data_IF_615804334456
#
_entry.id   IF_615804334456
#
_cell.length_a   1.000
_cell.length_b   1.000
_cell.length_c   1.000
_cell.angle_alpha   90.00
_cell.angle_beta   90.00
_cell.angle_gamma   90.00
#
_symmetry.space_group_name_H-M   'P 1'
#
loop_
_entity.id
_entity.type
_entity.pdbx_description
1 polymer ?
#
# COMPACT_ATOMS: atom_id res chain seq x y z
N UNK A 1 -6.56 22.50 -1.51
CA UNK A 1 -6.44 20.59 -1.89
C UNK A 1 -7.73 20.33 -2.48
N UNK A 2 -8.02 20.17 -3.67
CA UNK A 2 -9.54 19.64 -3.62
C UNK A 2 -8.92 18.48 -3.08
N UNK A 3 -9.60 17.68 -2.40
CA UNK A 3 -9.89 16.12 -1.73
C UNK A 3 -10.32 15.61 -3.27
N UNK A 4 -9.36 14.81 -3.27
CA UNK A 4 -9.37 13.17 -4.32
C UNK A 4 -10.80 12.95 -3.71
N UNK A 5 -12.12 12.38 -5.35
CA UNK A 5 -12.48 11.67 -4.71
C UNK A 5 -12.34 10.55 -4.01
N UNK A 6 -13.42 10.81 -2.72
CA UNK A 6 -13.13 10.07 -1.44
C UNK A 6 -13.37 8.68 -1.53
N UNK A 7 -14.09 8.22 -2.68
CA UNK A 7 -14.25 6.78 -3.48
C UNK A 7 -12.83 6.52 -3.99
N UNK A 8 -11.98 6.82 -4.57
CA UNK A 8 -10.75 6.87 -5.26
C UNK A 8 -9.13 7.41 -4.49
N UNK A 9 -9.31 6.39 -2.99
CA UNK A 9 -8.31 6.55 -2.04
C UNK A 9 -7.14 5.43 -2.78
N UNK A 10 -6.12 5.98 -1.89
CA UNK A 10 -5.06 4.84 -1.92
C UNK A 10 -4.96 4.04 -0.74
N UNK A 11 -4.44 3.00 -0.73
CA UNK A 11 -4.61 2.27 1.02
C UNK A 11 -3.66 3.27 1.62
N UNK A 12 -2.62 3.86 1.07
CA UNK A 12 -1.59 4.29 2.13
C UNK A 12 -2.80 6.08 2.84
N UNK A 13 -3.70 6.32 2.15
CA UNK A 13 -4.82 7.03 2.54
C UNK A 13 -5.59 6.67 3.11
N UNK A 14 -6.01 5.24 3.44
CA UNK A 14 -6.86 4.81 3.95
C UNK A 14 -5.95 4.88 5.26
N UNK A 15 -4.76 4.17 5.67
CA UNK A 15 -3.98 4.16 6.81
C UNK A 15 -3.55 5.70 7.27
N UNK A 16 -3.38 6.56 6.61
CA UNK A 16 -2.79 7.47 7.05
C UNK A 16 -4.05 8.47 7.81
N UNK A 17 -5.48 8.21 7.26
CA UNK A 17 -6.68 8.39 7.80
C UNK A 17 -7.27 8.00 9.09
N UNK A 18 -6.92 6.78 8.77
CA UNK A 18 -7.98 5.61 9.99
C UNK A 18 -6.47 5.68 11.32
N UNK A 19 -5.01 6.39 11.12
CA UNK A 19 -4.20 6.81 12.10
C UNK A 19 -4.48 8.55 12.59
N UNK A 20 -5.49 9.20 11.83
CA UNK A 20 -5.61 10.63 12.38
C UNK A 20 -6.94 10.04 12.99
N UNK A 21 -7.95 9.22 12.62
CA UNK A 21 -9.32 8.86 13.13
C UNK A 21 -9.02 8.39 14.63
N UNK A 22 -8.00 7.50 14.70
CA UNK A 22 -7.55 6.98 15.83
C UNK A 22 -6.96 8.00 16.61
N UNK A 23 -6.11 8.86 16.68
CA UNK A 23 -5.32 10.19 17.03
C UNK A 23 -6.27 11.28 17.52
N UNK A 24 -7.21 11.29 16.96
CA UNK A 24 -8.40 11.97 17.38
C UNK A 24 -9.96 11.18 18.14
N UNK A 25 -9.54 10.24 18.39
CA UNK A 25 -10.29 9.15 19.03
C UNK A 25 -11.76 9.10 18.72
N UNK A 26 -11.97 9.41 17.36
CA UNK A 26 -13.28 9.54 16.85
C UNK A 26 -14.06 8.23 16.30
N UNK A 27 -15.44 8.59 16.93
CA UNK A 27 -16.36 7.50 16.31
C UNK A 27 -16.53 7.26 15.00
N UNK A 28 -15.74 5.94 14.77
CA UNK A 28 -15.85 5.69 13.52
C UNK A 28 -15.84 3.75 13.13
N UNK A 29 -16.54 3.08 12.02
CA UNK A 29 -16.23 2.67 11.78
C UNK A 29 -15.37 1.87 10.18
N UNK A 30 -14.55 0.35 10.39
CA UNK A 30 -13.84 0.28 9.38
C UNK A 30 -14.84 -1.00 8.60
N UNK A 31 -14.73 -0.76 7.52
CA UNK A 31 -15.65 -2.17 6.92
C UNK A 31 -14.78 -3.07 5.70
N UNK A 32 -14.20 -4.05 5.76
CA UNK A 32 -13.54 -4.76 5.05
C UNK A 32 -13.99 -5.83 3.92
N UNK A 33 -13.68 -5.67 3.07
CA UNK A 33 -13.48 -6.84 2.18
C UNK A 33 -13.07 -8.33 2.68
N UNK A 34 -13.50 -9.13 3.63
CA UNK A 34 -12.87 -10.77 3.65
C UNK A 34 -12.91 -11.50 3.09
N UNK A 35 -13.63 -11.60 2.32
CA UNK A 35 -14.08 -12.80 0.91
C UNK A 35 -14.55 -12.12 -0.19
N UNK A 36 -14.38 -13.43 -0.96
CA UNK A 36 -14.96 -12.96 -2.56
C UNK A 36 -14.95 -13.97 -3.20
N UNK A 37 -16.44 -14.59 -3.38
CA UNK A 37 -17.10 -15.51 -4.22
C UNK A 37 -17.00 -14.79 -5.86
N UNK A 38 -16.25 -15.29 -6.96
CA UNK A 38 -16.88 -15.25 -7.92
C UNK A 38 -16.02 -13.62 -8.63
N UNK A 39 -16.81 -12.56 -9.22
CA UNK A 39 -15.72 -11.80 -9.80
C UNK A 39 -16.45 -10.23 -8.99
N UNK A 40 -15.62 -10.00 -8.10
CA UNK A 40 -15.94 -8.44 -7.45
C UNK A 40 -14.93 -7.72 -7.57
N UNK A 41 -14.94 -6.22 -7.91
CA UNK A 41 -14.17 -5.43 -8.54
C UNK A 41 -13.28 -4.77 -7.24
N UNK A 42 -13.18 -4.96 -6.23
CA UNK A 42 -12.18 -5.29 -4.57
C UNK A 42 -12.03 -6.85 -4.20
N UNK A 43 -10.71 -6.27 -3.63
CA UNK A 43 -10.53 -7.94 -2.92
C UNK A 43 -10.12 -7.88 -1.85
N UNK A 44 -10.24 -9.08 -1.14
CA UNK A 44 -9.62 -8.84 0.48
C UNK A 44 -8.80 -7.99 0.87
N UNK A 45 -9.05 -7.72 1.58
CA UNK A 45 -8.24 -6.40 2.37
C UNK A 45 -8.59 -4.91 2.35
N UNK A 46 -9.51 -4.84 0.50
CA UNK A 46 -9.71 -3.61 0.90
C UNK A 46 -10.61 -2.85 1.86
N UNK A 47 -10.69 -1.82 2.21
CA UNK A 47 -11.27 -0.80 2.99
C UNK A 47 -11.92 0.23 2.35
N UNK A 48 -12.91 0.40 3.73
CA UNK A 48 -13.65 1.93 3.31
C UNK A 48 -14.11 2.13 5.18
N UNK A 49 -13.66 3.48 5.30
CA UNK A 49 -13.39 4.19 6.54
C UNK A 49 -14.93 5.01 6.45
N UNK A 50 -15.47 4.73 7.73
CA UNK A 50 -16.96 5.32 7.37
C UNK A 50 -16.94 6.37 9.14
N UNK A 51 -16.48 7.40 8.74
CA UNK A 51 -16.42 8.28 10.46
C UNK A 51 -17.93 8.41 10.69
N UNK A 52 -18.25 8.87 12.20
CA UNK A 52 -19.94 9.87 12.23
C UNK A 52 -19.79 11.06 11.54
N UNK A 53 -18.81 11.84 11.58
CA UNK A 53 -19.14 12.94 11.09
C UNK A 53 -17.59 12.97 9.74
N UNK A 54 -18.10 13.34 8.68
CA UNK A 54 -17.36 13.62 7.47
C UNK A 54 -18.05 12.30 6.47
N UNK A 55 -17.56 12.47 4.99
CA UNK A 55 -17.20 11.50 4.47
C UNK A 55 -16.83 9.94 4.46
N UNK A 56 -17.60 9.11 4.03
CA UNK A 56 -16.73 8.09 4.18
C UNK A 56 -15.33 8.10 2.74
N UNK A 57 -14.54 6.97 3.30
CA UNK A 57 -13.13 7.03 2.29
C UNK A 57 -13.31 5.76 2.05
N UNK A 58 -12.88 5.10 0.79
CA UNK A 58 -12.60 4.04 0.47
C UNK A 58 -13.32 3.73 -0.55
N UNK A 59 -13.14 2.30 -0.80
CA UNK A 59 -14.05 1.88 -1.66
C UNK A 59 -14.33 0.01 -1.30
N UNK A 60 -15.30 -0.86 -0.75
CA UNK A 60 -15.25 -1.97 -0.98
C UNK A 60 -15.91 -2.65 -1.96
N UNK A 61 -17.01 -1.47 -2.99
CA UNK A 61 -17.08 -2.19 -4.57
C UNK A 61 -16.90 -0.81 -5.35
N UNK A 62 -18.09 -0.84 -6.80
CA UNK A 62 -17.70 0.26 -7.47
C UNK A 62 -18.60 1.37 -6.90
N UNK A 63 -19.37 1.30 -5.86
CA UNK A 63 -20.75 2.30 -5.57
C UNK A 63 -22.04 1.39 -5.31
N UNK A 64 -21.87 0.14 -5.58
CA UNK A 64 -23.17 -0.16 -5.89
C UNK A 64 -23.43 -0.84 -3.86
N UNK A 65 -22.64 -0.80 -2.96
CA UNK A 65 -23.06 -1.39 -1.62
C UNK A 65 -22.92 0.16 -1.25
N UNK A 66 -22.88 1.72 -1.33
CA UNK A 66 -22.29 2.41 -0.55
C UNK A 66 -23.13 2.60 0.80
N UNK A 67 -25.02 2.86 0.03
CA UNK A 67 -25.98 2.65 1.20
C UNK A 67 -25.75 1.70 2.07
N UNK A 68 -25.70 0.51 2.08
CA UNK A 68 -25.90 -0.69 2.91
C UNK A 68 -24.50 -0.70 3.90
N UNK A 69 -23.54 -0.59 3.36
CA UNK A 69 -22.38 -0.50 3.82
C UNK A 69 -22.24 0.95 5.21
N UNK A 70 -22.59 1.81 4.59
CA UNK A 70 -23.04 3.00 5.65
C UNK A 70 -23.83 3.11 6.66
N UNK A 71 -25.21 2.26 6.35
CA UNK A 71 -26.52 1.87 7.53
C UNK A 71 -25.88 0.18 8.13
N UNK A 72 -24.77 0.17 7.50
CA UNK A 72 -24.15 -1.33 8.99
C UNK A 72 -23.12 -1.10 9.68
N UNK A 73 -22.13 0.21 9.13
CA UNK A 73 -21.36 1.12 9.42
C UNK A 73 -22.43 2.22 10.67
N UNK A 74 -22.81 2.82 10.58
CA UNK A 74 -24.03 3.62 11.56
C UNK A 74 -24.12 2.84 12.60
N UNK A 75 -24.75 1.67 12.51
CA UNK A 75 -25.29 0.33 12.98
C UNK A 75 -24.22 -0.19 14.64
N UNK A 76 -22.80 -0.17 13.79
CA UNK A 76 -21.62 -0.73 14.45
C UNK A 76 -20.94 0.29 15.59
N UNK A 77 -21.16 1.60 14.88
CA UNK A 77 -20.68 2.67 15.60
C UNK A 77 -21.46 2.60 17.13
N UNK A 78 -22.73 2.94 16.85
CA UNK A 78 -23.63 3.05 17.92
C UNK A 78 -23.43 1.70 18.99
N UNK A 79 -23.78 0.17 18.15
CA UNK A 79 -23.49 -0.93 19.43
C UNK A 79 -21.54 -1.26 19.62
N UNK A 80 -20.80 -0.22 18.95
CA UNK A 80 -19.72 -1.15 19.42
C UNK A 80 -19.22 -2.62 19.20
N UNK A 81 -20.58 -3.21 18.44
CA UNK A 81 -20.32 -4.59 17.81
C UNK A 81 -19.49 -4.57 16.72
N UNK A 82 -19.06 -5.75 16.43
CA UNK A 82 -18.16 -6.29 15.01
C UNK A 82 -19.53 -7.18 14.31
N UNK A 83 -19.44 -7.13 12.74
CA UNK A 83 -20.48 -7.68 12.42
C UNK A 83 -20.09 -8.06 10.87
N UNK A 84 -20.17 -9.29 10.65
CA UNK A 84 -20.04 -9.95 9.17
C UNK A 84 -21.48 -9.76 8.21
N UNK A 85 -21.56 -9.22 7.42
CA UNK A 85 -22.33 -9.31 6.72
C UNK A 85 -22.28 -9.60 4.78
N UNK A 86 -22.90 -10.75 4.11
CA UNK A 86 -22.95 -11.13 2.90
C UNK A 86 -24.10 -10.11 2.02
N UNK A 87 -23.19 -9.63 1.12
CA UNK A 87 -23.59 -9.16 -0.04
C UNK A 87 -23.63 -10.47 -1.29
N UNK A 88 -24.84 -10.92 -1.51
CA UNK A 88 -24.75 -11.71 -3.06
C UNK A 88 -25.33 -10.87 -4.19
N UNK A 89 -24.28 -10.53 -4.95
CA UNK A 89 -24.39 -9.57 -6.40
C UNK A 89 -24.66 -10.25 -7.13
N UNK A 90 -24.87 -11.86 -7.67
CA UNK A 90 -25.34 -13.14 -8.73
C UNK A 90 -26.92 -12.76 -8.97
N UNK A 91 -27.23 -12.38 -8.44
CA UNK A 91 -29.04 -12.24 -8.39
C UNK A 91 -29.76 -10.88 -8.62
N UNK A 92 -29.44 -10.86 -9.97
CA UNK A 92 -29.94 -9.26 -10.38
C UNK A 92 -31.30 -8.57 -10.23
N UNK A 93 -32.20 -9.54 -9.03
CA UNK A 93 -33.77 -9.22 -8.95
C UNK A 93 -33.73 -8.42 -7.43
N UNK A 94 -32.72 -8.44 -6.64
CA UNK A 94 -33.15 -7.90 -5.35
C UNK A 94 -32.38 -6.68 -5.13
N UNK A 95 -31.07 -6.46 -5.97
CA UNK A 95 -30.32 -4.91 -6.19
C UNK A 95 -30.99 -4.37 -7.64
N UNK A 96 -31.40 -4.35 -8.61
CA UNK A 96 -32.38 -3.93 -9.27
C UNK A 96 -31.51 -2.84 -10.39
N UNK A 97 -30.27 -3.12 -10.66
CA UNK A 97 -29.04 -2.39 -11.46
C UNK A 97 -28.33 -3.19 -12.52
N UNK A 98 -28.88 -4.81 -12.99
CA UNK A 98 -28.07 -4.69 -14.18
C UNK A 98 -26.63 -4.74 -14.06
N UNK A 99 -25.98 -4.61 -12.46
CA UNK A 99 -24.56 -4.52 -12.37
C UNK A 99 -23.40 -5.74 -12.90
N UNK A 100 -22.88 -5.66 -13.51
CA UNK A 100 -21.71 -6.48 -14.09
C UNK A 100 -20.83 -7.12 -13.00
N UNK A 101 -21.46 -7.21 -11.79
CA UNK A 101 -20.37 -7.66 -10.47
C UNK A 101 -21.78 -8.84 -10.35
N UNK A 102 -20.86 -10.29 -10.81
CA UNK A 102 -21.55 -11.23 -10.78
C UNK A 102 -20.81 -12.26 -9.52
N UNK A 103 -20.58 -11.92 -8.32
CA UNK A 103 -19.62 -12.17 -6.73
C UNK A 103 -20.55 -12.23 -5.60
N UNK A 104 -20.04 -13.04 -4.89
CA UNK A 104 -20.68 -12.63 -3.78
C UNK A 104 -19.30 -12.57 -2.76
N UNK A 105 -19.79 -11.32 -1.96
CA UNK A 105 -18.89 -10.75 -1.25
C UNK A 105 -19.37 -10.74 0.22
N UNK A 106 -18.25 -11.14 1.30
CA UNK A 106 -18.00 -11.14 2.65
C UNK A 106 -17.63 -9.79 3.10
N UNK A 107 -18.31 -8.93 4.35
CA UNK A 107 -17.83 -7.62 4.45
C UNK A 107 -17.61 -7.66 5.80
N UNK A 108 -16.58 -7.60 6.65
CA UNK A 108 -16.26 -7.42 7.90
C UNK A 108 -16.43 -6.17 8.46
N UNK A 109 -17.58 -5.69 9.51
CA UNK A 109 -17.74 -4.16 9.85
C UNK A 109 -17.49 -4.22 10.94
N UNK A 110 -16.64 -3.31 12.02
CA UNK A 110 -15.99 -3.42 12.98
C UNK A 110 -15.57 -1.43 13.92
N UNK A 111 -15.97 -1.39 14.79
CA UNK A 111 -15.27 0.01 14.93
C UNK A 111 -14.35 0.09 15.24
N UNK A 112 -13.89 1.46 15.02
CA UNK A 112 -12.18 1.51 15.46
C UNK A 112 -12.08 1.87 16.70
N UNK A 113 -11.13 0.95 17.31
CA UNK A 113 -10.69 0.94 18.57
C UNK A 113 -9.29 0.70 19.01
N UNK A 114 -8.81 0.64 20.19
CA UNK A 114 -7.11 0.62 19.99
C UNK A 114 -6.92 -1.17 19.71
N UNK A 115 -7.31 -1.58 19.45
CA UNK A 115 -7.07 -3.16 18.43
C UNK A 115 -6.91 -2.82 17.30
N UNK A 116 -6.53 -1.64 16.52
CA UNK A 116 -5.88 -1.07 15.80
C UNK A 116 -4.54 -0.39 16.25
N UNK A 117 -4.27 -0.31 17.04
CA UNK A 117 -2.85 0.44 17.61
C UNK A 117 -1.81 -0.24 17.05
N UNK A 118 -1.58 -1.34 17.68
CA UNK A 118 -0.64 -2.10 16.85
C UNK A 118 -0.10 -2.22 15.63
N UNK A 119 -1.02 -2.39 14.46
CA UNK A 119 -1.18 -2.16 13.57
C UNK A 119 -0.80 -1.14 12.93
N UNK A 120 -1.25 0.06 13.54
CA UNK A 120 -0.94 1.98 13.23
C UNK A 120 0.69 2.09 13.46
N UNK A 121 0.83 1.57 14.70
CA UNK A 121 2.38 2.13 15.22
C UNK A 121 2.94 1.03 13.81
N UNK A 122 3.08 0.14 13.91
CA UNK A 122 3.84 -0.71 12.58
C UNK A 122 4.23 -0.08 11.54
N UNK A 123 2.75 0.30 11.11
CA UNK A 123 3.07 1.18 9.53
C UNK A 123 3.50 2.39 9.64
N UNK A 124 3.58 2.82 10.96
CA UNK A 124 4.23 4.59 11.27
C UNK A 124 5.73 3.93 11.25
N UNK A 125 6.29 2.74 11.72
CA UNK A 125 7.59 2.89 11.83
C UNK A 125 8.12 1.94 10.37
N UNK A 126 7.50 1.84 9.58
CA UNK A 126 7.33 1.47 8.25
C UNK A 126 7.46 -0.25 8.03
N UNK A 127 7.52 -0.78 9.25
CA UNK A 127 7.10 -1.95 8.95
C UNK A 127 5.81 -2.75 8.52
N UNK A 128 5.68 -3.78 8.07
CA UNK A 128 4.62 -4.81 7.33
C UNK A 128 4.12 -5.51 9.21
N UNK A 129 2.66 -5.83 8.73
CA UNK A 129 1.77 -6.45 10.16
C UNK A 129 1.29 -7.17 9.36
N UNK A 130 0.73 -7.98 10.05
CA UNK A 130 -0.83 -8.90 9.65
C UNK A 130 -1.47 -9.06 11.20
N UNK A 131 -2.65 -8.61 10.37
CA UNK A 131 -4.08 -8.65 11.31
C UNK A 131 -4.36 -9.80 11.47
N UNK A 132 -4.61 -10.66 12.39
CA UNK A 132 -5.94 -11.88 12.53
C UNK A 132 -6.92 -11.11 13.16
N UNK A 133 -8.22 -11.75 12.36
CA UNK A 133 -9.39 -11.09 12.93
C UNK A 133 -10.61 -11.98 12.65
N UNK A 134 -11.37 -12.64 14.19
CA UNK A 134 -12.16 -13.95 13.76
C UNK A 134 -13.51 -12.87 12.89
N UNK A 135 -13.74 -13.87 12.18
CA UNK A 135 -14.65 -13.49 10.98
C UNK A 135 -16.07 -14.35 11.45
N UNK A 136 -16.14 -15.61 11.64
CA UNK A 136 -16.67 -16.61 12.21
C UNK A 136 -16.30 -17.65 13.05
N UNK A 137 -17.55 -17.42 14.33
CA UNK A 137 -17.09 -18.20 15.42
C UNK A 137 -18.08 -19.52 15.85
N UNK A 138 -17.58 -21.12 16.12
CA UNK A 138 -18.61 -21.79 16.60
C UNK A 138 -18.02 -21.86 18.34
N UNK A 139 -17.58 -21.04 18.81
CA UNK A 139 -17.08 -20.60 19.70
C UNK A 139 -17.74 -19.54 20.63
N UNK A 140 -18.61 -19.80 21.54
CA UNK A 140 -18.98 -19.04 22.06
C UNK A 140 -18.34 -17.88 22.88
N UNK A 141 -17.64 -18.08 23.41
CA UNK A 141 -16.32 -17.72 23.98
C UNK A 141 -15.52 -16.12 23.36
N UNK A 142 -15.56 -16.47 22.56
CA UNK A 142 -14.28 -16.21 21.16
C UNK A 142 -15.67 -14.97 20.36
N UNK A 143 -15.79 -13.97 20.69
CA UNK A 143 -16.67 -12.90 19.66
C UNK A 143 -16.08 -12.74 18.06
N UNK A 144 -16.90 -12.08 17.57
CA UNK A 144 -16.82 -11.92 15.91
C UNK A 144 -16.22 -10.17 15.75
N UNK A 145 -14.90 -10.06 15.25
CA UNK A 145 -14.48 -9.06 15.34
C UNK A 145 -12.98 -9.01 16.61
N UNK A 146 -12.54 -10.40 17.67
CA UNK A 146 -11.95 -10.44 17.96
C UNK A 146 -10.45 -10.34 17.42
N UNK A 147 -9.39 -9.90 17.61
CA UNK A 147 -8.32 -9.57 17.00
C UNK A 147 -6.80 -9.36 17.37
N UNK A 148 -5.93 -10.06 16.92
CA UNK A 148 -4.44 -10.01 17.28
C UNK A 148 -4.12 -9.46 15.77
N UNK A 149 -3.15 -8.52 16.18
CA UNK A 149 -1.88 -8.42 15.08
C UNK A 149 -0.63 -8.71 15.84
N UNK A 150 0.19 -9.18 14.42
CA UNK A 150 1.34 -10.18 14.61
C UNK A 150 2.58 -9.02 14.40
N UNK A 151 3.23 -8.85 14.70
CA UNK A 151 4.51 -7.45 13.89
C UNK A 151 5.79 -8.33 14.22
N UNK A 152 7.17 -7.59 13.84
CA UNK A 152 8.35 -8.36 14.20
C UNK A 152 8.67 -8.49 15.33
N UNK A 153 7.92 -7.55 16.49
CA UNK A 153 8.57 -6.97 17.20
C UNK A 153 7.23 -8.59 18.93
N UNK A 154 6.20 -8.89 17.87
CA UNK A 154 5.47 -9.98 18.82
C UNK A 154 3.93 -9.91 18.11
N UNK A 155 3.24 -10.58 19.01
CA UNK A 155 2.03 -10.30 19.00
C UNK A 155 1.04 -9.12 19.93
N UNK A 156 0.20 -8.61 19.51
CA UNK A 156 -0.26 -7.41 20.30
C UNK A 156 -2.09 -7.64 20.10
N UNK A 157 -2.45 -7.44 21.03
CA UNK A 157 -4.12 -7.26 20.96
C UNK A 157 -4.73 -6.07 22.08
N UNK A 158 -5.63 -5.59 21.18
CA UNK A 158 -6.12 -4.20 22.13
C UNK A 158 -6.42 -4.26 23.40
N UNK A 159 -6.82 -3.70 24.19
CA UNK A 159 -7.41 -3.61 25.70
C UNK A 159 -9.33 -3.83 25.73
N UNK A 160 -9.86 -3.24 24.38
CA UNK A 160 -11.25 -2.74 24.19
C UNK A 160 -11.90 -4.36 23.70
N UNK A 161 -10.39 -4.89 23.10
CA UNK A 161 -11.17 -6.34 22.46
C UNK A 161 -10.89 -7.49 22.71
N UNK A 162 -11.42 -8.86 23.02
CA UNK A 162 -10.33 -10.14 23.56
C UNK A 162 -9.49 -10.14 21.88
N UNK A 163 -8.49 -10.60 22.17
CA UNK A 163 -7.49 -11.50 21.09
C UNK A 163 -7.79 -12.77 20.25
N UNK A 164 -7.62 -13.10 19.46
CA UNK A 164 -7.56 -14.53 18.67
C UNK A 164 -6.74 -15.48 19.99
N UNK A 165 -7.51 -16.54 20.00
CA UNK A 165 -7.36 -17.30 21.08
C UNK A 165 -5.59 -17.94 20.90
N UNK A 166 -4.98 -18.31 21.74
CA UNK A 166 -3.69 -18.66 21.61
C UNK A 166 -2.85 -20.03 20.50
N UNK A 167 -4.16 -20.85 21.17
CA UNK A 167 -4.33 -22.32 19.84
C UNK A 167 -4.51 -21.78 18.69
N UNK A 168 -5.36 -21.16 18.45
CA UNK A 168 -5.51 -20.46 16.86
C UNK A 168 -4.44 -19.71 16.54
N UNK A 169 -3.85 -18.68 17.45
CA UNK A 169 -2.44 -18.01 16.57
C UNK A 169 -1.62 -19.17 16.94
N UNK A 170 -1.06 -20.04 17.63
CA UNK A 170 0.36 -20.54 17.13
C UNK A 170 -0.35 -21.67 15.89
N UNK A 171 -1.64 -22.01 15.38
CA UNK A 171 -1.94 -22.36 13.87
C UNK A 171 -1.96 -21.52 13.23
N UNK A 172 -1.87 -20.47 12.87
CA UNK A 172 -2.27 -19.12 12.23
C UNK A 172 -0.79 -18.69 11.94
N UNK A 173 0.25 -19.20 12.86
CA UNK A 173 1.37 -18.54 12.71
C UNK A 173 2.20 -18.02 11.34
N UNK A 174 2.47 -19.83 10.24
CA UNK A 174 2.95 -19.47 9.47
C UNK A 174 2.29 -18.80 8.45
N UNK A 175 0.97 -18.71 8.33
CA UNK A 175 -0.30 -18.28 7.18
C UNK A 175 0.05 -16.39 7.56
N UNK A 176 0.28 -15.85 8.81
CA UNK A 176 0.71 -14.58 9.51
C UNK A 176 1.47 -14.14 8.55
N UNK A 177 2.97 -15.02 8.92
CA UNK A 177 4.42 -14.91 8.33
C UNK A 177 4.47 -14.18 7.29
N UNK A 178 3.38 -15.54 5.97
CA UNK A 178 3.52 -15.17 4.87
C UNK A 178 2.72 -14.00 4.47
N UNK A 179 2.07 -14.00 4.96
CA UNK A 179 0.91 -12.67 4.74
C UNK A 179 1.87 -11.44 4.53
N UNK A 180 2.56 -11.36 5.88
CA UNK A 180 3.32 -10.11 6.28
C UNK A 180 4.33 -9.86 5.09
N UNK A 181 5.23 -11.01 4.67
CA UNK A 181 5.81 -11.01 3.92
C UNK A 181 5.47 -10.81 2.37
N UNK A 182 4.02 -11.12 1.62
CA UNK A 182 3.81 -10.69 0.79
C UNK A 182 2.37 -9.81 0.34
N UNK A 183 1.83 -9.30 1.71
CA UNK A 183 0.92 -8.35 1.38
C UNK A 183 -0.12 -8.98 0.90
N UNK A 184 -0.88 -10.32 1.72
CA UNK A 184 -1.69 -11.06 1.18
C UNK A 184 -2.92 -10.96 2.08
N UNK A 185 -4.31 -11.46 1.91
CA UNK A 185 -5.09 -11.01 2.70
C UNK A 185 -6.38 -12.29 2.52
N UNK A 186 -6.77 -13.04 3.30
CA UNK A 186 -8.13 -13.93 2.83
C UNK A 186 -8.32 -14.95 4.62
N UNK A 187 -9.30 -15.53 4.02
CA UNK A 187 -9.94 -16.06 5.32
C UNK A 187 -9.05 -17.79 5.61
N UNK A 188 -8.55 -17.82 7.08
CA UNK A 188 -8.41 -19.54 7.14
C UNK A 188 -9.42 -20.25 8.35
N UNK A 189 -9.57 -21.27 8.05
CA UNK A 189 -10.29 -22.20 9.27
C UNK A 189 -9.35 -22.58 10.03
N UNK A 190 -9.68 -22.67 11.35
CA UNK A 190 -8.49 -22.97 12.45
C UNK A 190 -9.72 -23.84 12.86
N UNK A 191 -9.62 -25.14 12.73
CA UNK A 191 -10.29 -26.54 13.80
C UNK A 191 -9.90 -26.79 15.30
N UNK A 192 -11.11 -26.34 16.18
CA UNK A 192 -10.42 -26.68 17.65
C UNK A 192 -11.40 -26.95 17.96
N UNK A 193 -11.00 -27.58 19.04
CA UNK A 193 -12.22 -28.57 20.10
C UNK A 193 -13.10 -27.65 20.63
N UNK A 194 -12.97 -26.71 20.91
CA UNK A 194 -14.17 -25.77 21.55
C UNK A 194 -15.05 -24.87 20.56
N UNK A 195 -15.27 -25.34 19.32
CA UNK A 195 -15.47 -24.49 18.26
C UNK A 195 -14.38 -24.20 17.10
N UNK A 196 -15.01 -24.13 15.84
CA UNK A 196 -14.08 -23.68 14.66
C UNK A 196 -14.19 -22.31 14.49
N UNK A 197 -13.03 -21.69 14.37
CA UNK A 197 -12.67 -20.35 14.17
C UNK A 197 -12.48 -19.77 12.65
N UNK A 198 -13.35 -18.91 11.57
CA UNK A 198 -12.55 -18.44 10.63
C UNK A 198 -12.16 -17.42 10.98
N UNK A 199 -10.87 -17.18 10.43
CA UNK A 199 -10.13 -16.22 10.94
C UNK A 199 -9.68 -15.15 9.46
N UNK A 200 -9.97 -13.69 9.43
CA UNK A 200 -9.19 -13.30 8.29
C UNK A 200 -7.98 -12.86 8.54
N UNK A 201 -7.18 -12.99 7.89
CA UNK A 201 -5.45 -13.00 7.82
C UNK A 201 -5.50 -11.70 6.79
N UNK A 202 -4.92 -11.06 7.15
CA UNK A 202 -4.83 -9.66 6.20
C UNK A 202 -3.46 -9.21 6.69
N UNK A 203 -2.45 -9.62 5.48
CA UNK A 203 -1.21 -8.80 5.60
C UNK A 203 -0.91 -7.05 5.14
N UNK A 204 -0.89 -6.47 6.12
CA UNK A 204 -0.44 -5.02 5.71
C UNK A 204 0.83 -4.48 5.65
N UNK A 205 1.06 -3.84 4.45
CA UNK A 205 2.48 -3.37 3.93
C UNK A 205 2.44 -1.96 4.29
N UNK A 206 3.62 -0.87 4.34
CA UNK A 206 3.73 0.31 4.66
C UNK A 206 3.38 0.74 3.50
N UNK A 207 3.24 1.46 2.82
CA UNK A 207 3.40 2.82 1.91
C UNK A 207 4.44 2.30 1.21
N UNK A 208 4.78 2.24 0.18
CA UNK A 208 5.95 2.37 -0.65
C UNK A 208 6.45 3.53 -1.09
N UNK A 209 7.93 3.49 -0.58
CA UNK A 209 8.64 5.14 -0.99
C UNK A 209 8.85 5.62 -2.56
N UNK A 210 8.76 6.85 -2.87
CA UNK A 210 9.38 7.65 -4.19
C UNK A 210 10.27 8.12 -3.80
N UNK A 211 11.80 8.37 -4.08
CA UNK A 211 12.47 9.39 -4.00
C UNK A 211 13.17 10.07 -5.31
N UNK A 212 12.78 11.19 -5.05
CA UNK A 212 12.68 11.76 -5.92
C UNK A 212 14.06 12.71 -5.91
N UNK A 213 15.47 12.48 -6.75
CA UNK A 213 16.29 13.58 -6.09
C UNK A 213 16.35 14.27 -7.41
N UNK A 214 16.06 15.74 -7.37
CA UNK A 214 15.84 16.50 -8.25
C UNK A 214 14.21 17.36 -8.11
N UNK A 215 14.54 18.58 -8.36
CA UNK A 215 13.57 20.21 -7.40
C UNK A 215 13.33 20.62 -8.95
N UNK A 216 13.01 20.44 -10.00
CA UNK A 216 12.96 21.01 -11.44
C UNK A 216 11.10 20.95 -11.18
N UNK A 217 10.79 21.38 -12.36
CA UNK A 217 8.92 21.62 -12.85
C UNK A 217 9.04 20.52 -13.13
N UNK A 218 9.61 19.43 -13.58
CA UNK A 218 9.08 17.98 -13.96
C UNK A 218 8.64 17.17 -13.15
N UNK A 219 9.99 17.55 -11.99
CA UNK A 219 9.59 16.28 -10.47
C UNK A 219 8.15 17.40 -9.96
N UNK A 220 7.37 18.14 -9.78
CA UNK A 220 6.56 18.09 -9.26
C UNK A 220 5.16 17.24 -10.40
N UNK A 221 5.49 17.29 -11.12
CA UNK A 221 4.18 16.30 -12.18
C UNK A 221 4.46 14.77 -11.76
N UNK A 222 5.78 14.14 -11.63
CA UNK A 222 5.78 12.95 -10.96
C UNK A 222 5.87 12.46 -9.62
N UNK A 223 6.05 13.83 -8.91
CA UNK A 223 5.37 13.60 -7.42
C UNK A 223 4.19 13.50 -7.01
N UNK A 224 3.23 14.52 -8.11
CA UNK A 224 1.76 14.29 -8.03
C UNK A 224 1.62 12.93 -8.58
N UNK A 225 1.61 12.31 -9.69
CA UNK A 225 1.43 10.89 -10.00
C UNK A 225 1.88 9.72 -8.98
N UNK A 226 3.12 9.71 -8.46
CA UNK A 226 3.43 8.64 -7.81
C UNK A 226 2.55 9.05 -6.07
N UNK A 227 2.56 9.98 -5.85
CA UNK A 227 1.04 10.00 -4.44
C UNK A 227 0.08 9.58 -4.89
N UNK A 228 -0.70 9.86 -6.10
CA UNK A 228 -1.83 9.33 -6.56
C UNK A 228 -1.89 7.96 -7.13
N UNK A 229 -0.56 7.58 -7.14
CA UNK A 229 -0.25 6.28 -6.93
C UNK A 229 -0.24 5.01 -5.89
N UNK A 230 0.24 5.84 -4.58
CA UNK A 230 -0.07 5.30 -3.80
C UNK A 230 1.49 5.42 -2.99
N UNK A 231 2.59 6.22 -3.38
CA UNK A 231 3.41 6.59 -2.12
C UNK A 231 3.78 7.13 -1.97
N UNK A 232 4.16 6.86 -0.83
CA UNK A 232 5.25 8.09 -0.11
C UNK A 232 5.96 9.24 -0.76
N UNK A 233 6.18 9.96 -1.45
CA UNK A 233 6.89 10.91 -2.06
C UNK A 233 7.75 11.67 -1.28
N UNK A 234 8.80 11.38 -1.39
CA UNK A 234 10.48 12.36 -0.99
C UNK A 234 10.90 13.12 -1.93
N UNK A 235 10.95 14.70 -2.28
CA UNK A 235 11.77 15.04 -3.03
C UNK A 235 13.09 15.67 -2.69
N UNK A 236 13.71 15.12 -2.81
CA UNK A 236 15.74 15.58 -2.49
C UNK A 236 16.12 16.66 -3.69
N UNK A 237 16.65 17.74 -2.83
CA UNK A 237 17.06 18.53 -3.97
C UNK A 237 18.49 18.96 -3.24
N UNK A 238 19.47 19.13 -4.35
CA UNK A 238 20.98 18.99 -4.29
C UNK A 238 20.98 21.10 -3.93
N UNK A 239 20.15 21.63 -4.35
CA UNK A 239 19.50 23.01 -4.35
C UNK A 239 18.97 23.66 -3.19
N UNK A 240 19.47 23.91 -2.00
CA UNK A 240 18.64 24.47 -0.91
C UNK A 240 17.52 25.44 -0.83
N UNK A 241 17.79 26.22 -1.81
CA UNK A 241 16.61 27.57 -1.83
C UNK A 241 15.35 26.30 -2.92
N UNK A 242 15.51 25.34 -3.61
CA UNK A 242 14.46 24.62 -4.14
C UNK A 242 13.87 23.51 -3.61
N UNK A 243 14.07 23.28 -2.06
CA UNK A 243 13.87 22.08 -1.27
C UNK A 243 12.68 23.49 -0.20
N UNK A 244 12.04 23.24 -0.84
CA UNK A 244 10.71 24.25 -0.55
C UNK A 244 9.10 23.61 -0.52
N UNK A 245 8.91 23.28 0.72
CA UNK A 245 7.34 22.30 0.97
C UNK A 245 6.44 22.60 -0.41
N UNK A 246 5.87 24.06 -0.41
CA UNK A 246 5.39 25.22 -0.99
C UNK A 246 5.15 24.57 -2.62
N UNK A 247 6.33 24.18 -3.17
CA UNK A 247 6.12 23.93 -4.50
C UNK A 247 5.99 22.43 -4.93
N UNK A 248 6.00 21.54 -3.77
CA UNK A 248 5.95 19.86 -4.30
C UNK A 248 4.22 19.98 -3.01
N UNK A 249 3.48 19.97 -3.19
CA UNK A 249 2.03 19.66 -1.93
C UNK A 249 1.66 18.77 -2.44
N UNK A 250 2.06 17.80 -3.23
CA UNK A 250 1.83 16.22 -3.16
C UNK A 250 3.15 15.76 -2.35
N UNK A 251 4.26 16.56 -2.34
CA UNK A 251 5.17 15.52 -1.71
C UNK A 251 4.87 15.18 -0.03
N UNK A 252 5.32 13.88 0.34
CA UNK A 252 4.91 13.79 2.06
C UNK A 252 6.28 14.43 2.64
N UNK A 253 6.85 14.47 1.74
CA UNK A 253 8.73 15.22 2.74
C UNK A 253 9.25 15.60 1.34
N UNK A 254 9.89 17.16 1.28
CA UNK A 254 10.98 17.72 0.63
C UNK A 254 12.17 18.22 1.75
N UNK A 255 13.41 17.53 1.24
CA UNK A 255 14.12 18.01 1.77
C UNK A 255 15.78 18.54 1.24
N UNK A 256 16.34 19.16 1.54
CA UNK A 256 18.05 19.86 0.94
C UNK A 256 19.08 18.70 1.31
N UNK A 257 19.91 17.94 0.36
CA UNK A 257 20.55 17.47 0.60
C UNK A 257 21.81 17.48 -0.34
N UNK A 258 23.24 16.82 0.29
CA UNK A 258 24.44 16.80 -0.81
C UNK A 258 24.00 15.54 -1.36
N UNK A 259 24.31 15.21 -3.08
CA UNK A 259 24.17 14.00 -4.02
C UNK A 259 24.72 12.82 -2.76
N UNK A 260 25.88 12.77 -2.14
CA UNK A 260 26.40 11.68 -1.44
C UNK A 260 25.60 11.35 -0.50
N UNK A 261 24.57 12.42 0.25
CA UNK A 261 23.83 11.95 1.49
C UNK A 261 22.93 11.59 1.34
N UNK A 262 21.66 11.37 0.18
CA UNK A 262 21.09 11.16 -0.31
C UNK A 262 20.61 9.28 0.25
N UNK A 263 21.34 9.04 0.35
CA UNK A 263 20.95 8.04 1.03
C UNK A 263 20.41 8.05 2.42
N UNK A 264 21.05 8.82 3.33
CA UNK A 264 20.40 9.16 4.28
C UNK A 264 19.20 9.65 4.68
N UNK A 265 18.13 9.51 3.45
CA UNK A 265 17.13 9.58 3.26
C UNK A 265 16.29 8.59 3.33
N UNK A 266 16.75 7.61 2.46
CA UNK A 266 15.96 6.37 2.58
C UNK A 266 15.77 5.53 3.77
N UNK A 267 14.71 5.53 4.44
CA UNK A 267 14.40 4.58 5.64
C UNK A 267 13.59 2.94 5.47
N UNK A 268 13.27 3.10 4.92
CA UNK A 268 13.14 1.45 4.04
C UNK A 268 13.54 1.09 2.64
N UNK A 269 14.92 0.85 3.01
CA UNK A 269 15.51 0.58 1.63
C UNK A 269 14.77 -0.16 0.45
N UNK A 270 14.40 -1.75 1.17
CA UNK A 270 13.31 -2.82 0.30
C UNK A 270 12.15 -2.20 -0.66
N UNK A 271 11.85 -0.90 0.44
CA UNK A 271 10.48 -0.59 -0.61
C UNK A 271 10.59 1.03 -0.87
N UNK A 272 11.94 1.50 -1.07
CA UNK A 272 11.96 2.59 -1.97
C UNK A 272 12.50 2.70 -3.71
N UNK A 273 11.91 3.30 -3.93
CA UNK A 273 12.22 2.90 -5.39
C UNK A 273 12.47 4.53 -5.78
N UNK A 274 13.99 4.78 -6.43
CA UNK A 274 14.55 6.10 -6.51
C UNK A 274 14.77 6.66 -7.94
N UNK A 275 14.47 7.73 -8.38
CA UNK A 275 14.36 8.71 -9.68
C UNK A 275 15.31 9.48 -9.63
N UNK A 276 16.40 9.37 -10.52
CA UNK A 276 17.62 10.55 -10.14
C UNK A 276 16.94 11.18 -11.63
N UNK A 277 16.62 12.82 -11.06
CA UNK A 277 16.12 13.81 -12.12
C UNK A 277 16.64 15.14 -11.74
N UNK A 278 17.82 15.14 -10.99
CA UNK A 278 18.57 16.52 -11.23
C UNK A 278 19.07 17.60 -12.30
N UNK A 279 18.95 16.83 -13.60
CA UNK A 279 19.70 17.71 -15.24
C UNK A 279 21.20 17.79 -14.32
N UNK A 280 22.09 17.64 -13.66
CA UNK A 280 23.16 17.79 -13.28
C UNK A 280 23.73 16.23 -13.62
N UNK A 281 24.48 16.02 -14.26
CA UNK A 281 25.66 14.97 -14.40
C UNK A 281 26.39 14.65 -13.60
N UNK A 282 27.06 15.54 -12.54
CA UNK A 282 27.54 15.30 -11.35
C UNK A 282 27.05 14.94 -10.03
N UNK A 283 25.60 15.63 -10.43
CA UNK A 283 24.75 15.69 -8.67
C UNK A 283 24.66 14.06 -8.86
N UNK A 284 23.91 13.71 -10.47
CA UNK A 284 22.79 11.96 -10.48
C UNK A 284 23.86 11.60 -10.61
N UNK A 285 25.55 11.58 -10.69
CA UNK A 285 26.04 10.65 -10.59
C UNK A 285 27.12 10.24 -9.16
N UNK A 286 27.01 10.77 -8.03
CA UNK A 286 27.37 11.20 -6.96
C UNK A 286 26.24 10.38 -6.15
N UNK A 287 24.66 11.13 -6.62
CA UNK A 287 23.35 10.40 -6.29
C UNK A 287 23.26 8.71 -6.26
N UNK A 288 23.55 8.73 -7.41
CA UNK A 288 23.23 7.08 -8.27
C UNK A 288 24.46 6.19 -6.88
N UNK A 289 25.42 6.47 -7.01
CA UNK A 289 26.70 5.79 -6.49
C UNK A 289 26.34 5.30 -4.65
N UNK A 290 25.88 6.55 -4.17
CA UNK A 290 25.61 6.87 -3.08
C UNK A 290 23.88 5.68 -2.73
N UNK A 291 23.17 5.67 -3.65
CA UNK A 291 21.86 4.97 -3.41
C UNK A 291 22.42 3.67 -3.75
N UNK A 292 23.46 3.37 -5.07
CA UNK A 292 23.74 1.14 -5.15
C UNK A 292 24.16 0.85 -3.76
N UNK A 293 25.70 1.89 -3.47
CA UNK A 293 26.34 1.14 -2.49
C UNK A 293 26.19 0.94 -1.06
N UNK A 294 25.44 2.64 -0.68
CA UNK A 294 25.20 3.10 0.59
C UNK A 294 23.59 2.50 1.09
N UNK A 295 22.67 1.61 0.15
CA UNK A 295 21.45 1.38 0.37
C UNK A 295 21.44 -0.27 0.09
N UNK A 296 19.93 -0.71 0.30
CA UNK A 296 19.29 -2.05 -0.78
C UNK A 296 18.03 -1.73 -1.64
N UNK A 297 18.19 -0.13 -2.03
CA UNK A 297 16.61 0.11 -3.02
C UNK A 297 16.77 -1.04 -4.41
N UNK A 298 15.78 -1.33 -4.35
CA UNK A 298 15.49 -2.27 -5.37
C UNK A 298 15.75 -1.78 -7.17
N UNK A 299 14.98 -0.37 -7.01
CA UNK A 299 15.44 0.57 -8.47
C UNK A 299 15.72 1.60 -8.11
N UNK A 300 16.31 1.91 -8.94
CA UNK A 300 17.19 3.21 -9.54
C UNK A 300 16.95 3.76 -10.87
N UNK A 301 15.81 4.32 -10.96
CA UNK A 301 15.19 5.18 -12.83
C UNK A 301 16.66 6.39 -12.36
N UNK A 302 17.31 6.38 -13.84
CA UNK A 302 17.56 7.48 -14.68
C UNK A 302 17.13 8.31 -15.28
N UNK A 303 16.96 9.47 -15.11
CA UNK A 303 16.51 10.42 -16.20
C UNK A 303 17.35 11.09 -17.39
N UNK A 304 16.80 10.34 -18.87
CA UNK A 304 17.52 11.08 -20.03
C UNK A 304 18.11 10.34 -20.72
N UNK A 305 18.68 10.64 -21.63
CA UNK A 305 19.04 9.92 -22.90
C UNK A 305 19.50 8.84 -22.58
N UNK A 306 19.84 7.64 -22.98
CA UNK A 306 20.87 6.19 -23.25
C UNK A 306 22.24 6.96 -23.06
N UNK A 307 22.70 7.51 -23.76
CA UNK A 307 23.85 8.02 -24.10
C UNK A 307 24.60 8.86 -22.72
N UNK A 308 23.54 9.18 -21.71
CA UNK A 308 23.78 9.74 -20.66
C UNK A 308 24.10 9.00 -19.47
N UNK A 309 23.69 7.45 -19.50
CA UNK A 309 24.05 6.69 -18.69
C UNK A 309 25.89 6.09 -19.15
N UNK A 310 25.67 5.90 -20.40
CA UNK A 310 27.62 5.79 -20.76
C UNK A 310 28.49 7.06 -20.27
N UNK A 311 28.34 8.15 -20.55
CA UNK A 311 29.04 9.58 -19.20
C UNK A 311 28.77 9.11 -17.93
N UNK A 312 27.89 8.93 -17.55
CA UNK A 312 28.14 8.44 -16.24
C UNK A 312 28.63 7.49 -15.68
N UNK A 313 28.75 6.45 -16.01
CA UNK A 313 29.91 5.34 -16.09
C UNK A 313 31.35 5.28 -16.37
N UNK A 314 31.57 6.55 -17.43
CA UNK A 314 32.54 6.88 -17.45
C UNK A 314 33.32 7.74 -16.61
N UNK A 315 32.60 8.30 -16.26
CA UNK A 315 32.93 9.57 -15.02
C UNK A 315 32.99 8.98 -13.82
N UNK A 316 32.14 7.80 -13.46
CA UNK A 316 32.24 6.68 -12.45
C UNK A 316 33.65 6.52 -12.48
N UNK A 317 33.90 5.50 -13.66
CA UNK A 317 35.41 5.10 -13.97
C UNK A 317 36.57 6.10 -13.32
N UNK A 318 36.35 7.05 -14.07
CA UNK A 318 38.03 8.23 -13.84
C UNK A 318 37.75 8.46 -12.15
N UNK A 319 37.09 8.25 -11.27
CA UNK A 319 37.17 8.49 -10.04
C UNK A 319 37.03 6.90 -9.68
N UNK A 320 37.66 5.58 -10.35
CA UNK A 320 38.05 4.36 -10.03
C UNK A 320 36.83 3.80 -9.13
N UNK A 321 35.77 3.87 -9.89
CA UNK A 321 34.43 3.13 -9.08
C UNK A 321 33.59 2.34 -10.32
N UNK A 322 33.72 1.20 -10.08
CA UNK A 322 32.88 0.26 -10.92
C UNK A 322 31.78 -0.31 -10.73
N UNK A 323 30.80 -0.07 -11.39
CA UNK A 323 29.61 -0.76 -11.04
C UNK A 323 29.29 -1.97 -11.26
N UNK A 324 28.58 -3.08 -10.13
CA UNK A 324 28.91 -4.40 -10.61
C UNK A 324 27.71 -4.58 -11.45
N UNK A 325 27.43 -5.98 -11.50
CA UNK A 325 26.26 -6.59 -12.51
C UNK A 325 24.67 -6.57 -11.00
N UNK A 326 24.80 -6.79 -10.16
CA UNK A 326 23.81 -6.38 -9.01
C UNK A 326 23.31 -5.28 -9.05
N UNK A 327 24.52 -4.02 -9.04
CA UNK A 327 24.29 -3.28 -9.26
C UNK A 327 23.43 -2.24 -10.30
N UNK A 328 24.18 -2.63 -11.81
CA UNK A 328 23.52 -2.30 -12.40
C UNK A 328 22.27 -2.82 -13.21
N UNK A 329 21.38 -4.10 -12.73
CA UNK A 329 20.18 -4.89 -12.38
C UNK A 329 19.62 -4.34 -12.03
N UNK A 330 19.78 -3.04 -10.72
CA UNK A 330 18.89 -1.86 -10.74
C UNK A 330 18.56 -0.88 -10.93
N UNK A 331 19.25 -0.68 -11.93
CA UNK A 331 18.98 0.99 -12.62
C UNK A 331 18.25 0.63 -13.77
N UNK A 332 17.30 1.44 -14.05
CA UNK A 332 16.58 1.46 -15.37
C UNK A 332 17.42 2.93 -15.88
N UNK A 333 17.04 2.67 -17.16
CA UNK A 333 18.08 3.97 -18.01
C UNK A 333 18.21 2.97 -19.37
N UNK A 334 16.70 4.33 -20.10
CA UNK A 334 15.79 5.66 -19.23
C UNK A 334 15.29 4.85 -18.72
N UNK A 335 14.59 5.97 -17.95
CA UNK A 335 13.57 5.59 -16.93
C UNK A 335 12.41 5.71 -17.31
N UNK A 336 11.79 4.83 -17.14
CA UNK A 336 9.87 4.92 -17.47
C UNK A 336 9.92 3.48 -18.44
N UNK A 337 8.32 3.24 -18.92
CA UNK A 337 7.97 2.96 -19.52
C UNK A 337 7.42 3.24 -21.43
N UNK A 338 7.44 2.68 -21.97
CA UNK A 338 6.99 2.99 -23.50
C UNK A 338 6.50 3.05 -23.92
N UNK A 339 5.54 4.64 -23.04
CA UNK A 339 4.32 5.04 -23.27
C UNK A 339 3.81 5.98 -25.36
N UNK A 340 5.25 6.18 -25.51
CA UNK A 340 4.95 6.82 -26.71
C UNK A 340 4.70 8.33 -26.86
N UNK A 341 4.41 9.07 -25.75
CA UNK A 341 4.57 10.47 -25.05
C UNK A 341 5.41 10.55 -24.33
N UNK A 342 6.13 11.65 -25.59
CA UNK A 342 6.71 12.64 -25.32
C UNK A 342 6.66 14.49 -24.41
N UNK A 343 5.79 14.39 -23.82
CA UNK A 343 4.80 15.63 -23.27
C UNK A 343 5.53 14.96 -21.60
N UNK A 344 5.80 16.50 -20.56
CA UNK A 344 6.16 16.28 -19.41
C UNK A 344 5.11 15.35 -18.41
N UNK A 345 3.83 15.43 -18.89
CA UNK A 345 2.88 14.43 -18.34
C UNK A 345 3.28 13.19 -18.46
N UNK A 346 3.21 12.67 -19.93
CA UNK A 346 3.48 11.47 -20.44
C UNK A 346 4.77 11.00 -20.19
N UNK A 347 5.84 11.71 -19.86
CA UNK A 347 6.90 11.23 -19.13
C UNK A 347 7.06 10.67 -17.68
N UNK A 348 6.74 11.71 -16.58
CA UNK A 348 5.58 11.40 -15.44
C UNK A 348 4.90 9.93 -15.48
N UNK A 349 3.92 9.94 -16.24
CA UNK A 349 3.33 8.74 -15.97
C UNK A 349 4.01 7.89 -16.56
N UNK A 350 5.11 7.48 -17.41
CA UNK A 350 5.23 6.65 -17.51
C UNK A 350 6.57 6.27 -16.64
N UNK A 351 7.45 7.15 -15.90
CA UNK A 351 8.12 7.00 -14.79
C UNK A 351 7.46 6.63 -13.67
N UNK A 352 6.26 6.59 -12.91
CA UNK A 352 5.27 6.57 -12.43
C UNK A 352 4.94 5.34 -12.17
N UNK A 353 4.30 4.39 -13.53
CA UNK A 353 4.03 3.40 -14.14
C UNK A 353 5.37 2.57 -14.07
N UNK A 354 6.41 2.72 -14.25
CA UNK A 354 7.27 1.64 -14.57
C UNK A 354 7.66 1.36 -12.88
N UNK A 355 7.76 2.61 -11.94
CA UNK A 355 8.35 2.41 -10.76
C UNK A 355 6.88 1.64 -9.59
N UNK A 356 6.01 1.80 -10.43
CA UNK A 356 4.64 0.96 -10.13
C UNK A 356 4.61 -0.68 -10.16
N UNK A 357 5.19 -1.10 -11.52
CA UNK A 357 5.52 -2.08 -11.97
C UNK A 357 6.29 -2.66 -11.03
N UNK A 358 7.71 -2.11 -11.15
CA UNK A 358 8.47 -2.97 -10.23
C UNK A 358 8.47 -2.85 -8.72
N UNK A 359 7.64 -1.97 -7.85
CA UNK A 359 7.19 -1.78 -6.92
C UNK A 359 6.04 -3.70 -6.51
N UNK A 360 5.14 -3.80 -7.56
CA UNK A 360 4.10 -5.18 -7.71
C UNK A 360 4.97 -6.39 -8.34
N UNK A 361 6.51 -6.39 -8.65
CA UNK A 361 7.19 -7.32 -9.24
C UNK A 361 6.43 -7.67 -10.24
N UNK A 362 5.77 -6.69 -11.13
CA UNK A 362 5.16 -6.48 -12.33
C UNK A 362 5.73 -6.40 -13.76
N UNK A 363 6.05 -6.71 -14.84
CA UNK A 363 7.04 -6.51 -16.23
C UNK A 363 6.05 -5.37 -16.89
N UNK A 364 5.14 -4.74 -16.35
CA UNK A 364 4.65 -3.55 -17.16
C UNK A 364 4.13 -3.44 -18.48
N UNK A 365 3.66 -4.90 -18.77
CA UNK A 365 3.54 -5.25 -19.87
C UNK A 365 1.61 -5.12 -20.09
N UNK A 366 0.94 -5.14 -21.23
CA UNK A 366 -0.54 -5.36 -21.45
C UNK A 366 -0.91 -6.81 -20.77
N UNK A 367 -1.92 -6.49 -20.16
CA UNK A 367 -2.88 -7.63 -19.62
C UNK A 367 -3.35 -8.72 -20.48
N UNK A 368 -3.38 -8.49 -21.41
CA UNK A 368 -4.55 -9.01 -22.56
C UNK A 368 -3.09 -9.85 -23.20
N UNK A 369 -2.16 -9.61 -22.86
CA UNK A 369 -0.64 -10.62 -23.34
C UNK A 369 -0.28 -11.55 -22.29
N UNK A 370 -1.13 -11.77 -21.09
CA UNK A 370 -0.99 -12.68 -20.08
C UNK A 370 -2.22 -13.59 -19.79
N UNK A 371 -1.50 -14.81 -19.54
CA UNK A 371 -2.84 -15.77 -19.44
C UNK A 371 -3.13 -16.03 -17.93
N UNK A 372 -4.11 -16.07 -17.73
CA UNK A 372 -4.80 -16.85 -16.28
C UNK A 372 -5.87 -15.44 -15.67
N UNK A 373 -5.78 -15.76 -14.07
CA UNK A 373 -6.36 -14.38 -13.79
C UNK A 373 -5.34 -13.28 -13.65
N UNK A 374 -6.28 -12.00 -13.85
CA UNK A 374 -5.66 -10.90 -13.90
C UNK A 374 -4.65 -10.32 -13.16
N UNK A 375 -5.49 -11.14 -11.71
CA UNK A 375 -4.51 -11.26 -9.76
C UNK A 375 -4.61 -12.46 -9.69
N UNK A 376 -3.53 -13.43 -9.13
CA UNK A 376 -3.61 -14.38 -8.50
C UNK A 376 -4.82 -14.42 -7.68
N UNK A 377 -5.08 -15.35 -7.27
CA UNK A 377 -6.47 -15.71 -5.66
C UNK A 377 -4.84 -16.21 -4.75
N UNK A 378 -4.62 -15.54 -3.96
CA UNK A 378 -3.60 -16.05 -3.02
C UNK A 378 -4.78 -16.91 -2.07
N UNK A 379 -4.03 -18.19 -2.15
CA UNK A 379 -5.18 -19.41 -0.81
C UNK A 379 -4.00 -18.92 0.29
N UNK A 380 -4.34 -18.54 1.17
CA UNK A 380 -3.27 -18.21 2.34
C UNK A 380 -3.59 -19.65 3.19
N UNK A 381 -3.89 -20.28 3.15
CA UNK A 381 -4.37 -22.34 3.47
C UNK A 381 -3.46 -22.95 3.03
N UNK A 382 -2.43 -22.56 1.76
CA UNK A 382 -1.99 -23.03 0.64
C UNK A 382 -0.39 -23.60 1.06
#
# INVERSE_FOLDING_TARGET
MDRDDPWSVTDRSIHDTLAALRDDEANAAVATVVDVEGSAYRRPGAKLLAPADGDALGAVTAGCLDGPVNSLAAGVRDSREATVETFDLTDGEEWGLGLGCNGIIDLLVDPLDDSYDALLDALADHEAATTLTVVRSADAAVPVGARTTVTADGDASGSDRPGVPGDALDALRASAEDAMADGTSGVVTVERESGDLDVFVDGVEPAPELLLFGSQNDAKTVAKFGASAGFRVTVASSRGARADGEQFPDAHRVVATHPTEVADHVRAPERTYAVLMSHNLVDDRLALEALLRDTGVPYVGLMGPRERFGELRDALADDDVTLTQPELDRVSTPVGLDLGDGSPTGIALSIVAEATAVANDAAGGRLREQSGHIHPRVDPSA
#
